data_IF_521910645163
#
_entry.id   IF_521910645163
#
_cell.length_a   1.000
_cell.length_b   1.000
_cell.length_c   1.000
_cell.angle_alpha   90.00
_cell.angle_beta   90.00
_cell.angle_gamma   90.00
#
_symmetry.space_group_name_H-M   'P 1'
#
loop_
_entity.id
_entity.type
_entity.pdbx_description
1 polymer ?
#
# COMPACT_ATOMS: atom_id res chain seq x y z
N UNK A 1 -35.36 37.40 -40.43
CA UNK A 1 -33.82 36.44 -40.41
C UNK A 1 -32.53 37.52 -39.17
N UNK A 2 -32.82 38.58 -39.41
CA UNK A 2 -31.85 39.67 -38.43
C UNK A 2 -32.05 39.45 -37.30
N UNK A 3 -33.82 39.48 -36.60
CA UNK A 3 -33.33 39.15 -35.23
C UNK A 3 -33.46 37.55 -34.66
N UNK A 4 -33.53 36.44 -35.07
CA UNK A 4 -32.87 35.60 -35.30
C UNK A 4 -30.69 35.37 -34.92
N UNK A 5 -30.49 35.98 -35.73
CA UNK A 5 -29.36 36.63 -36.01
C UNK A 5 -28.70 36.71 -34.31
N UNK A 6 -29.62 37.97 -34.46
CA UNK A 6 -29.09 38.64 -33.14
C UNK A 6 -29.49 37.77 -31.75
N UNK A 7 -30.25 37.18 -31.71
CA UNK A 7 -30.74 35.98 -30.88
C UNK A 7 -29.56 35.00 -30.40
N UNK A 8 -29.03 34.70 -31.50
CA UNK A 8 -28.05 33.25 -31.64
C UNK A 8 -26.54 33.64 -31.46
N UNK A 9 -26.58 35.28 -31.57
CA UNK A 9 -24.93 36.01 -31.41
C UNK A 9 -25.19 36.35 -29.48
N UNK A 10 -25.89 36.85 -28.78
CA UNK A 10 -26.12 37.11 -27.41
C UNK A 10 -26.24 35.87 -26.98
N UNK A 11 -26.91 35.06 -26.99
CA UNK A 11 -26.91 33.51 -26.70
C UNK A 11 -25.61 33.22 -26.80
N UNK A 12 -24.63 33.00 -28.00
CA UNK A 12 -23.08 32.33 -27.66
C UNK A 12 -22.47 33.35 -27.31
N UNK A 13 -22.51 34.87 -27.20
CA UNK A 13 -21.79 35.58 -26.13
C UNK A 13 -22.54 35.06 -24.84
N UNK A 14 -23.53 34.97 -24.76
CA UNK A 14 -23.82 35.08 -22.67
C UNK A 14 -23.40 33.28 -22.19
N UNK A 15 -23.20 32.01 -23.46
CA UNK A 15 -22.67 31.19 -22.88
C UNK A 15 -21.37 31.21 -22.88
N UNK A 16 -20.49 32.48 -23.44
CA UNK A 16 -18.54 31.95 -23.89
C UNK A 16 -18.76 33.16 -22.11
N UNK A 17 -19.44 33.85 -21.79
CA UNK A 17 -19.21 34.88 -20.59
C UNK A 17 -19.70 33.51 -19.41
N UNK A 18 -20.32 32.73 -18.99
CA UNK A 18 -20.63 31.46 -17.88
C UNK A 18 -19.56 31.26 -18.07
N UNK A 19 -18.75 30.74 -19.25
CA UNK A 19 -17.94 29.48 -19.41
C UNK A 19 -16.64 30.33 -19.32
N UNK A 20 -16.12 31.35 -19.71
CA UNK A 20 -15.27 32.03 -19.22
C UNK A 20 -14.68 32.57 -17.61
N UNK A 21 -16.30 32.64 -17.25
CA UNK A 21 -16.53 32.96 -15.51
C UNK A 21 -16.34 31.53 -14.68
N UNK A 22 -16.94 30.62 -15.31
CA UNK A 22 -16.59 28.94 -14.85
C UNK A 22 -14.97 28.73 -14.64
N UNK A 23 -14.17 29.09 -16.10
CA UNK A 23 -13.08 28.74 -15.95
C UNK A 23 -11.87 29.25 -15.07
N UNK A 24 -12.05 30.82 -15.54
CA UNK A 24 -11.38 31.62 -14.65
C UNK A 24 -11.76 31.23 -13.05
N UNK A 25 -12.64 30.66 -12.28
CA UNK A 25 -13.27 30.47 -10.62
C UNK A 25 -12.16 29.06 -10.50
N UNK A 26 -12.80 28.80 -11.57
CA UNK A 26 -11.55 27.49 -11.34
C UNK A 26 -10.38 27.17 -11.49
N UNK A 27 -9.55 28.06 -12.26
CA UNK A 27 -8.34 28.43 -12.44
C UNK A 27 -7.93 28.98 -11.05
N UNK A 28 -8.73 29.91 -10.21
CA UNK A 28 -7.89 30.35 -9.68
C UNK A 28 -8.42 29.53 -8.02
N UNK A 29 -9.26 28.22 -8.22
CA UNK A 29 -9.44 27.38 -7.08
C UNK A 29 -8.06 26.36 -7.03
N UNK A 30 -7.90 25.81 -8.71
CA UNK A 30 -6.95 24.61 -8.32
C UNK A 30 -5.63 25.91 -8.09
N UNK A 31 -5.28 27.14 -8.77
CA UNK A 31 -3.75 27.35 -7.80
C UNK A 31 -4.10 27.61 -6.66
N UNK A 32 -5.10 27.82 -5.57
CA UNK A 32 -5.29 28.39 -4.60
C UNK A 32 -5.29 27.27 -3.81
N UNK A 33 -5.16 26.17 -4.00
CA UNK A 33 -5.27 24.45 -3.67
C UNK A 33 -3.66 23.87 -3.71
N UNK A 34 -2.77 24.18 -4.93
CA UNK A 34 -1.51 24.35 -5.34
C UNK A 34 -0.40 25.05 -4.66
N UNK A 35 -1.47 26.10 -3.73
CA UNK A 35 -0.13 27.43 -3.15
C UNK A 35 -0.93 26.64 -1.59
N UNK A 36 -1.53 26.31 -1.38
CA UNK A 36 -2.53 25.81 0.66
C UNK A 36 -1.38 24.25 0.71
N UNK A 37 -0.63 24.03 0.95
CA UNK A 37 0.15 23.59 1.86
C UNK A 37 -0.62 23.14 3.22
N UNK A 38 -0.18 21.93 3.77
CA UNK A 38 -0.23 21.57 5.28
C UNK A 38 1.27 22.41 5.62
N UNK A 39 0.46 22.99 6.67
CA UNK A 39 1.92 23.93 7.61
C UNK A 39 3.43 23.09 7.84
N UNK A 40 4.43 22.72 7.67
CA UNK A 40 5.89 21.88 7.26
C UNK A 40 5.61 21.17 6.48
N UNK A 41 5.14 21.21 5.75
CA UNK A 41 5.35 21.03 4.16
C UNK A 41 5.40 22.16 3.01
N UNK A 42 7.09 22.15 2.24
CA UNK A 42 7.34 23.13 0.93
C UNK A 42 6.98 22.29 -0.08
N UNK A 43 6.24 22.89 -0.95
CA UNK A 43 6.79 21.82 -2.69
C UNK A 43 7.16 22.95 -3.66
N UNK A 44 8.41 22.37 -4.16
CA UNK A 44 8.97 22.55 -5.78
C UNK A 44 8.88 22.12 -6.74
N UNK A 45 8.19 22.73 -7.81
CA UNK A 45 7.98 22.45 -9.40
C UNK A 45 9.13 23.33 -10.20
N UNK A 46 9.42 22.38 -11.28
CA UNK A 46 9.96 23.60 -12.31
C UNK A 46 9.44 24.10 -13.07
N UNK A 47 8.25 24.05 -13.50
CA UNK A 47 6.59 24.88 -13.91
C UNK A 47 5.85 23.76 -13.69
N UNK A 48 4.61 25.38 -14.20
CA UNK A 48 3.33 25.26 -13.61
C UNK A 48 2.48 26.10 -14.57
N UNK A 49 1.97 25.43 -15.48
CA UNK A 49 0.53 26.10 -16.16
C UNK A 49 -0.91 26.16 -15.94
N UNK A 50 -1.37 26.38 -16.75
CA UNK A 50 -2.89 26.28 -16.77
C UNK A 50 -3.42 26.45 -18.27
N UNK A 51 -4.31 25.64 -18.22
CA UNK A 51 -4.83 25.57 -20.24
C UNK A 51 -6.54 24.95 -19.83
N UNK A 52 -6.69 24.37 -21.68
CA UNK A 52 -8.60 24.04 -21.38
C UNK A 52 -9.39 25.34 -21.51
N UNK A 53 -9.38 26.38 -21.58
CA UNK A 53 -10.21 27.25 -21.85
C UNK A 53 -10.99 26.99 -23.00
N UNK A 54 -12.40 26.93 -23.25
CA UNK A 54 -13.08 27.44 -22.36
C UNK A 54 -13.71 26.23 -20.98
N UNK A 55 -13.62 25.13 -22.20
CA UNK A 55 -14.41 23.96 -20.95
C UNK A 55 -14.28 23.44 -20.03
N UNK A 56 -12.84 23.31 -19.94
CA UNK A 56 -12.23 22.94 -18.68
C UNK A 56 -11.16 23.75 -17.96
N UNK A 57 -10.62 23.56 -16.79
CA UNK A 57 -9.71 24.39 -16.09
C UNK A 57 -8.42 23.03 -15.81
N UNK A 58 -7.28 22.82 -16.50
CA UNK A 58 -6.29 22.38 -16.43
C UNK A 58 -5.18 22.72 -15.24
N UNK A 59 -4.75 22.70 -14.20
CA UNK A 59 -3.54 22.67 -13.98
C UNK A 59 -2.89 21.17 -14.28
N UNK A 60 -1.51 21.80 -14.61
CA UNK A 60 -0.41 21.17 -15.01
C UNK A 60 1.06 21.52 -13.95
N UNK A 61 1.56 20.75 -13.55
CA UNK A 61 2.75 21.14 -12.72
C UNK A 61 3.80 19.80 -13.32
N UNK A 62 5.03 20.30 -13.34
CA UNK A 62 6.36 18.92 -13.43
C UNK A 62 7.40 19.12 -13.02
N UNK A 63 8.14 17.92 -12.11
CA UNK A 63 8.68 17.72 -11.54
C UNK A 63 8.42 18.05 -10.00
N UNK A 64 7.52 17.71 -9.22
CA UNK A 64 6.88 18.33 -7.99
C UNK A 64 7.80 17.79 -7.34
N UNK A 65 8.20 17.93 -5.88
CA UNK A 65 8.90 17.89 -5.23
C UNK A 65 8.46 18.26 -3.86
N UNK A 66 7.25 17.66 -3.06
CA UNK A 66 6.86 18.05 -2.18
C UNK A 66 8.15 17.53 -0.47
N UNK A 67 8.20 18.41 0.11
CA UNK A 67 9.09 17.99 1.19
C UNK A 67 8.55 18.50 2.91
N UNK A 68 8.20 17.43 3.35
CA UNK A 68 7.43 17.37 4.62
C UNK A 68 8.26 18.10 6.00
N UNK A 69 8.80 18.65 6.63
CA UNK A 69 9.64 18.35 7.30
C UNK A 69 9.04 18.89 8.65
N UNK A 70 8.92 18.74 10.33
CA UNK A 70 9.06 19.07 11.54
C UNK A 70 9.08 20.87 11.68
N UNK A 71 7.60 21.30 12.15
CA UNK A 71 8.02 22.44 12.55
C UNK A 71 9.14 23.26 13.26
N UNK A 72 9.43 22.61 14.17
CA UNK A 72 10.20 23.61 15.36
C UNK A 72 11.46 22.85 15.53
N UNK A 73 12.09 21.79 14.57
CA UNK A 73 13.66 21.55 15.10
C UNK A 73 14.57 23.13 14.96
N UNK A 74 14.90 23.58 16.04
CA UNK A 74 16.18 24.50 16.19
C UNK A 74 17.46 23.95 16.16
N UNK A 75 17.43 22.62 15.20
CA UNK A 75 18.35 21.69 15.31
C UNK A 75 17.87 21.09 13.89
N UNK A 76 19.08 20.59 12.75
CA UNK A 76 18.22 20.22 11.69
C UNK A 76 18.10 19.03 12.11
N UNK A 77 16.64 18.83 11.78
CA UNK A 77 15.66 17.52 11.55
C UNK A 77 15.98 16.45 10.94
N UNK A 78 16.65 14.77 11.40
CA UNK A 78 17.51 14.29 10.79
C UNK A 78 16.40 12.96 9.91
N UNK A 79 15.04 14.11 9.30
CA UNK A 79 14.53 13.32 8.34
C UNK A 79 13.37 14.50 7.57
N UNK A 80 12.72 13.95 6.11
CA UNK A 80 11.84 14.70 5.57
C UNK A 80 11.24 13.74 5.32
N UNK A 81 10.05 14.17 4.77
CA UNK A 81 9.13 12.92 4.02
C UNK A 81 9.30 13.81 2.66
N UNK A 82 9.93 12.97 1.64
CA UNK A 82 10.12 13.58 0.49
C UNK A 82 8.83 13.00 -0.38
N UNK A 83 8.14 13.62 -1.34
CA UNK A 83 6.96 12.97 -2.40
C UNK A 83 7.61 14.09 -3.76
N UNK A 84 8.15 12.86 -4.63
CA UNK A 84 8.51 13.50 -5.77
C UNK A 84 7.58 12.60 -6.69
N UNK A 85 7.16 13.61 -7.79
CA UNK A 85 6.25 12.94 -9.08
C UNK A 85 6.83 14.22 -10.34
N UNK A 86 6.61 13.03 -11.02
CA UNK A 86 7.17 13.99 -12.65
C UNK A 86 6.14 14.68 -13.33
N UNK A 87 4.81 14.17 -13.03
CA UNK A 87 4.10 15.45 -13.60
C UNK A 87 2.61 15.37 -12.55
N UNK A 88 1.76 16.36 -12.62
CA UNK A 88 0.58 16.45 -11.66
C UNK A 88 -0.11 16.75 -12.65
N UNK A 89 -1.42 16.42 -13.25
CA UNK A 89 -2.47 17.33 -13.82
C UNK A 89 -3.46 17.09 -13.03
N UNK A 90 -4.11 18.07 -12.62
CA UNK A 90 -5.41 18.58 -11.99
C UNK A 90 -6.51 19.19 -12.92
N UNK A 91 -7.45 18.68 -13.03
CA UNK A 91 -8.44 19.33 -13.87
C UNK A 91 -10.16 19.17 -13.11
N UNK A 92 -10.39 20.41 -13.56
CA UNK A 92 -12.07 20.75 -13.17
C UNK A 92 -12.81 21.01 -14.85
N UNK A 93 -13.99 20.32 -14.94
CA UNK A 93 -14.67 20.35 -16.12
C UNK A 93 -15.82 20.84 -15.70
N UNK A 94 -16.83 21.87 -16.74
CA UNK A 94 -17.64 22.30 -16.50
C UNK A 94 -19.02 21.20 -16.18
N UNK A 95 -18.86 19.97 -17.03
CA UNK A 95 -19.93 18.76 -16.74
C UNK A 95 -19.32 17.91 -15.47
N UNK A 96 -18.32 18.09 -14.95
CA UNK A 96 -18.07 17.95 -13.68
C UNK A 96 -17.81 18.64 -12.91
N UNK A 97 -18.93 19.48 -12.17
CA UNK A 97 -18.30 21.32 -11.77
C UNK A 97 -18.10 21.04 -9.85
N UNK A 98 -18.39 19.31 -9.77
CA UNK A 98 -18.45 19.46 -7.96
C UNK A 98 -16.90 18.36 -7.68
N UNK A 99 -16.10 18.50 -8.73
CA UNK A 99 -14.86 17.16 -8.52
C UNK A 99 -13.98 18.07 -9.30
N UNK A 100 -12.75 17.75 -8.73
CA UNK A 100 -11.54 17.86 -9.22
C UNK A 100 -10.60 16.50 -9.22
N UNK A 101 -10.65 16.28 -10.74
CA UNK A 101 -10.22 14.87 -11.16
C UNK A 101 -8.45 15.51 -11.08
N UNK A 102 -7.50 14.42 -10.46
CA UNK A 102 -6.11 14.33 -9.80
C UNK A 102 -5.20 13.41 -10.55
N UNK A 103 -4.77 13.75 -11.94
CA UNK A 103 -3.93 12.55 -12.71
C UNK A 103 -2.38 12.44 -12.18
N UNK A 104 -1.75 11.42 -11.69
CA UNK A 104 -0.31 11.85 -10.81
C UNK A 104 0.45 10.71 -12.29
N UNK A 105 1.18 11.29 -13.01
CA UNK A 105 2.10 10.89 -13.93
C UNK A 105 3.76 10.67 -13.81
N UNK A 106 4.42 9.33 -13.20
CA UNK A 106 5.91 9.22 -13.07
C UNK A 106 5.93 8.44 -11.71
N UNK A 107 6.82 8.26 -11.32
CA UNK A 107 7.17 7.57 -9.74
C UNK A 107 6.71 8.61 -8.47
N UNK A 108 6.40 7.83 -7.88
CA UNK A 108 6.50 8.33 -6.30
C UNK A 108 7.40 7.89 -5.66
N UNK A 109 8.00 8.64 -5.08
CA UNK A 109 9.66 8.05 -4.44
C UNK A 109 9.14 8.57 -3.14
N UNK A 110 8.75 7.76 -1.87
CA UNK A 110 9.47 8.46 -0.55
C UNK A 110 10.84 7.97 -0.17
N UNK A 111 11.27 9.39 0.30
CA UNK A 111 12.80 9.38 0.38
C UNK A 111 12.66 9.84 2.10
N UNK A 112 13.63 8.97 2.64
CA UNK A 112 13.65 9.88 4.35
C UNK A 112 15.42 10.24 4.23
N UNK A 113 16.08 11.54 4.94
CA UNK A 113 17.22 12.06 5.22
C UNK A 113 17.97 12.22 6.03
N UNK A 114 19.45 11.34 6.09
CA UNK A 114 20.22 11.62 6.76
C UNK A 114 20.55 10.40 8.67
N UNK A 115 21.29 9.79 8.11
CA UNK A 115 22.11 9.18 8.95
C UNK A 115 23.46 10.19 9.35
N UNK A 116 24.12 10.21 10.48
CA UNK A 116 24.99 11.05 11.13
C UNK A 116 25.84 11.01 10.75
N UNK A 117 26.39 10.39 9.61
CA UNK A 117 27.99 9.98 9.11
C UNK A 117 27.81 10.51 7.52
N UNK A 118 26.92 11.45 6.60
CA UNK A 118 26.78 11.32 5.00
C UNK A 118 27.17 10.23 4.13
N UNK A 119 26.68 8.86 4.82
CA UNK A 119 26.13 7.84 3.81
C UNK A 119 24.72 8.14 3.64
N UNK A 120 25.01 7.67 2.17
CA UNK A 120 23.02 8.11 1.65
C UNK A 120 22.12 6.61 2.07
N UNK A 121 21.42 7.60 2.47
CA UNK A 121 20.09 6.73 3.69
C UNK A 121 19.47 6.22 1.81
N UNK A 122 19.52 5.16 1.92
CA UNK A 122 18.11 4.37 0.86
C UNK A 122 16.91 4.72 0.45
N UNK A 123 16.49 5.00 -0.53
CA UNK A 123 14.85 5.32 -0.48
C UNK A 123 13.79 3.89 0.30
N UNK A 124 12.80 4.36 0.63
CA UNK A 124 12.30 2.89 1.55
C UNK A 124 11.68 2.59 0.60
N UNK A 125 10.55 3.03 0.05
CA UNK A 125 9.66 2.82 -0.58
C UNK A 125 9.46 4.04 -2.59
N UNK A 126 9.42 3.19 -3.60
CA UNK A 126 9.16 3.46 -4.59
C UNK A 126 8.02 3.25 -6.04
N UNK A 127 7.20 3.71 -5.56
CA UNK A 127 6.18 3.48 -5.89
C UNK A 127 5.86 3.93 -7.52
N UNK A 128 6.15 2.63 -8.90
CA UNK A 128 6.14 3.13 -10.57
C UNK A 128 4.99 2.78 -10.95
N UNK A 129 4.65 3.13 -12.27
CA UNK A 129 3.67 1.93 -13.10
C UNK A 129 2.91 3.33 -13.77
N UNK A 130 1.72 2.92 -13.87
CA UNK A 130 0.56 3.27 -14.89
C UNK A 130 0.08 4.97 -14.33
N UNK A 131 -0.15 5.66 -14.78
CA UNK A 131 -1.00 6.87 -13.73
C UNK A 131 -1.54 6.92 -13.12
N UNK A 132 -1.68 7.25 -11.81
CA UNK A 132 -3.10 7.22 -11.09
C UNK A 132 -3.85 7.93 -11.07
N UNK A 133 -5.40 8.09 -11.64
CA UNK A 133 -6.10 9.13 -11.58
C UNK A 133 -6.89 8.95 -10.20
N UNK A 134 -7.15 10.12 -9.51
CA UNK A 134 -7.70 10.27 -8.39
C UNK A 134 -8.82 11.42 -8.68
N UNK A 135 -9.93 11.37 -7.75
CA UNK A 135 -11.49 12.49 -8.00
C UNK A 135 -11.49 12.43 -6.67
N UNK A 136 -10.98 13.50 -6.20
CA UNK A 136 -11.37 14.39 -5.17
C UNK A 136 -13.19 15.34 -5.25
N UNK A 137 -13.75 15.39 -3.99
CA UNK A 137 -14.54 16.17 -4.35
C UNK A 137 -14.26 18.20 -3.84
N UNK A 138 -15.16 18.91 -4.14
CA UNK A 138 -14.53 20.10 -4.18
C UNK A 138 -14.63 20.63 -2.70
N UNK A 139 -16.07 19.99 -2.20
CA UNK A 139 -15.67 20.51 -0.64
C UNK A 139 -14.51 20.53 0.23
N UNK A 140 -13.89 21.48 0.41
CA UNK A 140 -13.19 20.67 1.69
C UNK A 140 -13.74 20.23 2.81
N UNK A 141 -14.48 18.86 3.05
CA UNK A 141 -14.58 18.31 3.57
C UNK A 141 -13.39 18.04 5.00
N UNK A 142 -14.12 18.16 6.00
CA UNK A 142 -12.93 17.73 7.55
C UNK A 142 -12.98 15.79 7.07
N UNK A 143 -14.04 15.38 6.65
CA UNK A 143 -13.80 13.91 6.33
C UNK A 143 -14.71 13.82 5.39
N UNK A 144 -13.80 12.63 4.43
CA UNK A 144 -13.81 12.08 2.90
C UNK A 144 -13.19 10.99 2.11
N UNK A 145 -13.48 10.75 1.21
CA UNK A 145 -12.99 9.50 0.93
C UNK A 145 -12.58 10.05 -0.97
N UNK A 146 -11.67 9.88 -1.79
CA UNK A 146 -11.09 9.65 -2.60
C UNK A 146 -10.83 7.96 -3.36
N UNK A 147 -11.36 8.07 -4.48
CA UNK A 147 -11.06 6.51 -5.18
C UNK A 147 -10.23 7.30 -6.46
N UNK A 148 -9.12 6.00 -6.94
CA UNK A 148 -8.03 5.85 -7.08
C UNK A 148 -8.16 4.55 -8.33
N UNK A 149 -7.50 4.79 -9.21
CA UNK A 149 -7.92 3.36 -10.53
C UNK A 149 -5.68 3.93 -10.68
N UNK A 150 -5.48 2.47 -11.17
CA UNK A 150 -3.51 2.55 -11.38
C UNK A 150 -4.35 0.71 -12.32
N UNK A 151 -4.08 0.71 -13.91
CA UNK A 151 -3.85 -0.15 -14.54
C UNK A 151 -2.78 -1.10 -13.97
N UNK A 152 -1.52 -0.63 -13.59
CA UNK A 152 -0.14 -1.13 -12.82
C UNK A 152 0.17 -0.50 -11.94
N UNK A 153 0.69 -1.10 -10.49
CA UNK A 153 1.81 -0.68 -9.70
C UNK A 153 2.68 -1.53 -9.18
N UNK A 154 4.04 -0.55 -9.45
CA UNK A 154 4.92 -1.86 -9.02
C UNK A 154 5.67 -0.75 -8.40
N UNK A 155 5.80 -1.22 -6.75
CA UNK A 155 5.87 -0.99 -5.64
C UNK A 155 7.24 -2.01 -5.01
N UNK A 156 8.67 -1.18 -5.27
CA UNK A 156 9.77 -1.02 -4.83
C UNK A 156 10.46 -1.16 -3.82
N UNK A 157 11.68 -1.65 -2.69
CA UNK A 157 11.52 -1.23 -1.63
C UNK A 157 13.14 -1.44 -2.08
N UNK A 158 14.27 -0.44 -2.64
CA UNK A 158 15.21 -0.15 -2.41
C UNK A 158 16.47 -0.27 -1.55
N UNK A 159 15.51 -0.23 -0.16
CA UNK A 159 16.35 -0.21 1.25
C UNK A 159 16.66 -1.67 1.52
N UNK A 160 16.03 -2.31 0.95
CA UNK A 160 15.74 -3.82 1.79
C UNK A 160 14.81 -4.05 2.68
N UNK A 161 13.84 -3.20 2.84
CA UNK A 161 12.36 -2.69 4.13
C UNK A 161 11.68 -3.71 3.86
N UNK A 162 11.88 -4.54 2.31
CA UNK A 162 10.91 -5.59 2.40
C UNK A 162 11.70 -6.84 1.93
N UNK A 163 12.05 -8.06 3.31
CA UNK A 163 12.42 -9.33 2.55
C UNK A 163 11.43 -9.78 1.94
N UNK A 164 10.68 -9.39 1.34
CA UNK A 164 9.65 -10.03 0.12
C UNK A 164 10.08 -9.68 -1.30
N UNK A 165 10.73 -8.78 -1.09
CA UNK A 165 11.20 -8.27 -2.80
C UNK A 165 10.10 -7.13 -3.32
N UNK A 166 10.57 -6.80 -4.86
CA UNK A 166 9.49 -5.57 -5.07
C UNK A 166 8.04 -6.17 -5.32
N UNK A 167 6.76 -5.70 -5.54
CA UNK A 167 5.63 -5.93 -5.98
C UNK A 167 5.25 -5.52 -7.23
N UNK A 168 4.83 -6.51 -7.69
CA UNK A 168 3.48 -5.77 -8.92
C UNK A 168 2.27 -5.74 -8.73
N UNK A 169 1.49 -5.38 -8.60
CA UNK A 169 -0.32 -5.19 -8.73
C UNK A 169 -0.85 -5.03 -10.05
N UNK A 170 -1.48 -5.29 -10.60
CA UNK A 170 -2.33 -5.10 -11.69
C UNK A 170 -3.85 -5.03 -11.52
N UNK A 171 -4.45 -4.00 -12.15
CA UNK A 171 -5.72 -3.63 -12.04
C UNK A 171 -6.25 -3.33 -10.75
N UNK A 172 -5.59 -2.34 -10.36
CA UNK A 172 -5.43 -1.77 -8.84
C UNK A 172 -6.64 -0.83 -8.68
N UNK A 173 -7.47 -1.25 -8.04
CA UNK A 173 -8.61 0.45 -7.69
C UNK A 173 -8.51 0.16 -6.04
N UNK A 174 -8.95 1.41 -6.05
CA UNK A 174 -8.90 1.36 -4.43
C UNK A 174 -9.90 2.77 -3.88
N UNK A 175 -9.95 3.32 -2.40
CA UNK A 175 -10.15 4.31 -2.17
C UNK A 175 -9.42 4.63 -0.40
N UNK A 176 -9.64 6.02 -0.24
CA UNK A 176 -8.20 6.64 0.42
C UNK A 176 -9.38 7.44 1.14
N UNK A 177 -9.48 7.48 2.53
CA UNK A 177 -10.19 7.86 3.49
C UNK A 177 -9.47 9.07 4.51
N UNK A 178 -10.58 10.22 4.23
CA UNK A 178 -9.76 10.98 5.65
C UNK A 178 -10.88 10.99 6.53
N UNK A 179 -10.44 11.34 8.03
CA UNK A 179 -11.28 12.28 8.98
C UNK A 179 -10.36 12.98 9.63
N UNK A 180 -10.36 14.62 9.56
CA UNK A 180 -9.94 15.25 10.19
C UNK A 180 -10.75 15.38 11.62
N UNK A 181 -11.51 14.93 11.79
CA UNK A 181 -12.45 15.16 13.07
C UNK A 181 -12.53 14.03 13.84
N UNK A 182 -11.76 12.93 13.64
CA UNK A 182 -11.53 11.52 14.15
C UNK A 182 -11.25 11.55 16.22
N UNK A 183 -11.90 11.28 16.75
CA UNK A 183 -11.74 10.81 18.28
C UNK A 183 -10.87 9.60 17.96
N UNK A 184 -10.57 8.86 19.61
CA UNK A 184 -9.70 8.36 19.74
C UNK A 184 -10.18 6.59 19.77
N UNK A 185 -11.19 6.88 18.93
CA UNK A 185 -11.76 5.52 18.82
C UNK A 185 -12.24 5.10 16.85
N UNK A 186 -12.12 6.35 16.35
CA UNK A 186 -12.24 6.50 14.87
C UNK A 186 -10.64 6.34 14.42
N UNK A 187 -10.79 6.08 13.19
CA UNK A 187 -9.02 6.09 12.25
C UNK A 187 -9.33 8.01 11.49
N UNK A 188 -8.27 8.21 11.61
CA UNK A 188 -8.15 9.28 10.84
C UNK A 188 -7.82 9.70 9.57
N UNK A 189 -6.97 8.46 8.86
CA UNK A 189 -7.21 7.99 7.74
C UNK A 189 -6.87 6.44 7.54
N UNK A 190 -7.77 5.86 6.36
CA UNK A 190 -7.56 4.73 5.70
C UNK A 190 -7.76 4.20 4.37
N UNK A 191 -6.89 3.49 4.38
CA UNK A 191 -6.59 3.09 1.98
C UNK A 191 -7.43 1.79 2.31
N UNK A 192 -8.14 1.44 1.24
CA UNK A 192 -8.91 0.26 0.87
C UNK A 192 -8.07 0.00 -0.63
N UNK A 193 -7.91 -1.24 -0.70
CA UNK A 193 -7.09 -1.87 -2.04
C UNK A 193 -7.53 -2.99 -2.69
N UNK A 194 -7.97 -3.14 -3.97
CA UNK A 194 -8.10 -4.21 -4.82
C UNK A 194 -7.60 -4.25 -5.91
N UNK A 195 -7.08 -5.51 -5.98
CA UNK A 195 -5.60 -5.62 -7.17
C UNK A 195 -6.36 -6.83 -7.21
N UNK A 196 -6.16 -6.99 -9.02
CA UNK A 196 -6.77 -8.59 -9.63
C UNK A 196 -5.11 -9.58 -9.34
N UNK A 197 -4.36 -9.06 -9.11
CA UNK A 197 -3.36 -9.88 -9.22
C UNK A 197 -2.23 -9.12 -8.76
N UNK A 198 -1.68 -9.81 -7.90
CA UNK A 198 -0.13 -9.44 -7.22
C UNK A 198 1.01 -10.68 -8.08
N UNK A 199 2.31 -10.18 -8.46
CA UNK A 199 2.84 -10.57 -8.67
C UNK A 199 4.08 -10.30 -7.69
N UNK A 200 5.73 -11.38 -7.34
CA UNK A 200 6.56 -10.99 -6.43
C UNK A 200 7.62 -11.40 -7.72
N UNK A 201 8.29 -10.51 -8.25
CA UNK A 201 9.91 -10.81 -8.99
C UNK A 201 10.11 -12.27 -7.81
N UNK A 202 10.71 -13.22 -8.87
CA UNK A 202 11.69 -14.33 -9.03
C UNK A 202 10.16 -15.84 -8.24
N UNK A 203 9.22 -14.91 -7.86
CA UNK A 203 8.16 -16.17 -7.47
C UNK A 203 7.50 -16.65 -9.05
N UNK A 204 7.84 -17.97 -9.16
CA UNK A 204 6.63 -18.17 -10.40
C UNK A 204 5.23 -18.18 -10.71
N UNK A 205 4.40 -17.85 -9.53
CA UNK A 205 3.23 -17.83 -9.28
C UNK A 205 2.65 -16.49 -8.64
N UNK A 206 1.54 -16.01 -9.53
CA UNK A 206 0.83 -15.04 -8.71
C UNK A 206 -0.65 -15.01 -7.93
N UNK A 207 -0.72 -14.29 -6.71
CA UNK A 207 -1.61 -14.14 -5.93
C UNK A 207 -2.82 -13.13 -6.45
N UNK A 208 -4.12 -13.87 -6.37
CA UNK A 208 -5.21 -13.02 -7.29
C UNK A 208 -6.45 -12.66 -5.77
N UNK A 209 -6.81 -12.35 -6.63
CA UNK A 209 -8.18 -11.45 -6.01
C UNK A 209 -7.87 -10.53 -4.90
N UNK A 210 -6.72 -9.86 -4.57
CA UNK A 210 -5.75 -9.07 -3.75
C UNK A 210 -6.92 -8.00 -2.80
N UNK A 211 -6.96 -8.09 -1.63
CA UNK A 211 -7.52 -6.68 -1.53
C UNK A 211 -7.01 -6.65 0.36
N UNK A 212 -6.56 -5.06 0.58
CA UNK A 212 -6.07 -4.83 1.61
C UNK A 212 -7.34 -3.54 2.20
N UNK A 213 -7.14 -3.50 3.08
CA UNK A 213 -8.15 -2.54 4.33
C UNK A 213 -7.24 -2.06 5.50
N UNK A 214 -6.54 -0.81 5.63
CA UNK A 214 -5.56 -0.47 6.34
C UNK A 214 -5.87 0.70 7.03
N UNK A 215 -5.92 1.07 8.18
CA UNK A 215 -6.35 2.02 8.63
C UNK A 215 -5.90 2.85 9.93
N UNK A 216 -5.15 4.08 10.09
CA UNK A 216 -4.60 4.97 11.04
C UNK A 216 -5.88 5.39 12.26
N UNK A 217 -5.52 4.49 13.50
CA UNK A 217 -6.63 4.95 14.30
C UNK A 217 -6.27 5.94 15.48
N UNK A 218 -7.27 6.92 15.44
CA UNK A 218 -7.01 8.43 16.56
C UNK A 218 -7.48 9.56 15.85
N UNK A 219 -7.11 10.94 16.49
CA UNK A 219 -7.58 11.87 16.15
C UNK A 219 -6.09 11.87 14.75
N UNK A 220 -6.65 12.86 13.97
CA UNK A 220 -5.46 13.41 12.76
C UNK A 220 -4.23 14.43 13.86
N UNK A 221 -4.68 14.86 14.46
CA UNK A 221 -3.59 15.72 15.41
C UNK A 221 -2.76 14.92 15.81
N UNK A 222 -3.43 13.56 16.49
CA UNK A 222 -2.26 12.56 17.20
C UNK A 222 -1.20 11.94 15.68
N UNK A 223 -1.67 11.85 14.81
CA UNK A 223 -1.36 11.14 14.03
C UNK A 223 -0.03 12.12 13.00
N UNK A 224 -0.52 13.35 13.12
CA UNK A 224 0.06 14.29 12.61
C UNK A 224 1.46 14.43 13.41
N UNK A 225 1.22 14.64 15.02
CA UNK A 225 2.19 14.64 15.94
C UNK A 225 3.39 13.13 15.76
N UNK A 226 2.66 11.95 15.48
CA UNK A 226 3.43 11.19 15.38
C UNK A 226 4.49 10.52 14.32
N UNK A 227 3.87 11.33 12.86
CA UNK A 227 4.56 11.51 11.85
C UNK A 227 5.73 12.60 11.70
N UNK A 228 5.45 13.65 12.65
CA UNK A 228 6.29 14.83 12.22
C UNK A 228 6.47 14.92 14.27
N UNK A 229 7.61 14.09 15.01
CA UNK A 229 7.39 14.02 16.47
C UNK A 229 8.34 15.40 16.61
N UNK A 230 8.21 16.01 18.10
CA UNK A 230 8.97 17.08 18.12
C UNK A 230 10.11 16.94 18.50
N UNK A 231 10.19 15.64 19.34
CA UNK A 231 11.61 15.10 20.17
C UNK A 231 12.55 14.40 19.66
N UNK A 232 12.90 13.87 18.29
CA UNK A 232 13.59 13.59 17.61
C UNK A 232 12.83 11.94 17.59
N UNK A 233 13.56 11.51 16.12
CA UNK A 233 13.57 9.82 15.94
C UNK A 233 12.46 9.86 14.93
N UNK A 234 11.92 9.26 13.39
CA UNK A 234 11.29 8.96 12.81
C UNK A 234 10.56 8.16 13.08
N UNK A 235 9.29 8.33 13.45
CA UNK A 235 8.39 7.26 14.06
C UNK A 235 6.84 7.38 12.81
N UNK A 236 6.53 6.35 13.12
CA UNK A 236 5.48 6.43 12.31
C UNK A 236 4.36 5.81 13.08
N UNK A 237 3.25 6.47 13.20
CA UNK A 237 1.72 5.99 13.87
C UNK A 237 1.56 4.35 13.82
N UNK A 238 0.52 4.16 15.28
CA UNK A 238 0.22 2.88 14.50
C UNK A 238 -1.18 2.77 13.67
N UNK A 239 -1.02 1.64 13.06
CA UNK A 239 -1.87 1.15 11.87
C UNK A 239 -2.69 -0.23 12.04
N UNK A 240 -3.78 -0.31 11.89
CA UNK A 240 -4.57 -1.25 11.58
C UNK A 240 -4.67 -1.88 10.60
N UNK A 241 -4.22 -3.29 10.89
CA UNK A 241 -4.82 -4.00 9.29
C UNK A 241 -5.65 -4.76 9.16
N UNK A 242 -7.22 -3.95 9.10
CA UNK A 242 -8.64 -4.92 8.91
C UNK A 242 -9.06 -5.69 8.51
N UNK A 243 -8.36 -5.62 7.06
CA UNK A 243 -8.34 -7.38 6.06
C UNK A 243 -7.29 -6.87 5.04
N UNK A 244 -6.39 -8.06 5.12
CA UNK A 244 -5.57 -8.27 4.01
C UNK A 244 -6.03 -9.58 3.17
N UNK A 245 -6.83 -9.98 2.24
CA UNK A 245 -6.69 -11.17 1.62
C UNK A 245 -6.50 -11.13 0.66
N UNK A 246 -5.70 -12.33 -0.03
CA UNK A 246 -5.51 -12.97 -1.76
C UNK A 246 -5.88 -14.50 -1.74
N UNK A 247 -5.88 -14.75 -3.11
CA UNK A 247 -6.16 -16.32 -3.40
C UNK A 247 -4.86 -16.53 -4.22
N UNK A 248 -3.96 -18.04 -3.63
CA UNK A 248 -3.17 -18.32 -4.16
C UNK A 248 -3.57 -19.80 -4.49
N UNK A 249 -3.98 -20.32 -5.74
CA UNK A 249 -4.01 -21.72 -6.28
C UNK A 249 -5.60 -21.86 -5.45
N UNK A 250 -5.81 -22.78 -5.00
CA UNK A 250 -6.77 -23.34 -4.35
C UNK A 250 -6.88 -22.64 -2.81
N UNK A 251 -6.04 -22.08 -1.89
CA UNK A 251 -5.79 -21.31 -1.12
C UNK A 251 -6.28 -20.02 -0.69
N UNK A 252 -7.02 -19.66 0.51
CA UNK A 252 -7.87 -18.32 0.96
C UNK A 252 -6.84 -18.07 1.27
N UNK A 253 -6.10 -17.15 1.46
CA UNK A 253 -5.26 -15.95 2.93
C UNK A 253 -5.93 -14.86 3.34
N UNK A 254 -6.07 -15.16 4.19
CA UNK A 254 -7.08 -13.89 5.38
C UNK A 254 -5.70 -13.47 5.97
N UNK A 255 -5.39 -12.22 6.19
CA UNK A 255 -4.68 -11.30 7.27
C UNK A 255 -5.55 -10.31 8.03
N UNK A 256 -5.21 -10.37 9.50
CA UNK A 256 -5.46 -8.91 10.24
C UNK A 256 -4.66 -8.66 11.21
N UNK A 257 -4.33 -7.53 11.77
CA UNK A 257 -3.40 -6.99 12.78
C UNK A 257 -3.40 -5.77 12.91
N UNK A 258 -2.06 -5.52 13.50
CA UNK A 258 -1.80 -4.06 13.84
C UNK A 258 -0.06 -4.03 13.61
N UNK A 259 0.30 -2.97 12.99
CA UNK A 259 2.07 -2.57 13.04
C UNK A 259 1.45 -1.49 13.91
N UNK A 260 2.32 -1.73 15.33
CA UNK A 260 2.66 -0.33 16.21
C UNK A 260 3.39 0.50 15.97
N UNK A 261 3.15 1.55 15.87
CA UNK A 261 4.13 2.90 15.82
C UNK A 261 5.36 3.02 16.81
N UNK A 262 6.50 3.92 16.14
CA UNK A 262 7.52 3.68 16.71
C UNK A 262 8.44 4.03 15.48
N UNK A 263 9.88 3.64 15.77
CA UNK A 263 10.82 3.38 15.01
C UNK A 263 10.26 2.86 13.49
N UNK A 264 10.54 3.80 12.51
CA UNK A 264 10.31 3.15 10.77
C UNK A 264 11.10 1.97 10.26
N UNK A 265 12.48 2.20 10.55
CA UNK A 265 13.83 1.07 10.92
C UNK A 265 13.42 -0.15 11.09
N UNK A 266 12.57 -0.41 12.51
CA UNK A 266 12.51 -1.51 13.21
C UNK A 266 10.84 -1.90 13.51
N UNK A 267 10.49 -2.07 12.38
CA UNK A 267 8.66 -2.10 12.66
C UNK A 267 8.19 -3.33 13.49
N UNK A 268 7.40 -3.09 14.03
CA UNK A 268 6.77 -4.00 15.49
C UNK A 268 5.73 -4.88 15.27
N UNK A 269 4.57 -5.87 15.09
CA UNK A 269 3.41 -5.35 14.96
C UNK A 269 2.79 -7.28 15.11
N UNK A 270 1.64 -7.43 15.24
CA UNK A 270 1.09 -8.38 15.66
C UNK A 270 -0.06 -9.06 14.47
N UNK A 271 -0.30 -10.05 14.37
CA UNK A 271 -1.28 -10.29 12.67
C UNK A 271 -1.53 -11.90 13.25
N UNK A 272 -3.00 -11.82 12.63
CA UNK A 272 -3.41 -13.69 12.50
C UNK A 272 -3.56 -13.24 11.02
N UNK A 273 -3.18 -14.56 10.30
CA UNK A 273 -2.72 -15.36 9.28
C UNK A 273 -3.98 -16.39 9.27
N UNK A 274 -5.40 -16.63 8.85
CA UNK A 274 -5.69 -17.19 8.57
C UNK A 274 -5.80 -18.28 6.95
N UNK A 275 -5.61 -19.53 6.96
CA UNK A 275 -5.79 -19.89 5.59
C UNK A 275 -6.23 -20.93 5.67
N UNK A 276 -7.88 -21.01 4.55
CA UNK A 276 -9.32 -21.91 4.46
C UNK A 276 -8.30 -22.91 3.34
N UNK A 277 -9.05 -23.56 3.05
CA UNK A 277 -8.91 -25.10 2.06
C UNK A 277 -7.40 -25.74 2.32
N UNK A 278 -6.71 -25.47 3.26
CA UNK A 278 -5.47 -26.01 3.25
C UNK A 278 -5.73 -27.56 3.57
N UNK A 279 -6.65 -28.25 3.12
CA UNK A 279 -6.29 -30.07 3.04
C UNK A 279 -6.94 -30.21 1.92
N UNK A 280 -7.54 -29.55 0.60
CA UNK A 280 -7.53 -29.92 -0.32
C UNK A 280 -6.25 -29.15 -1.41
N UNK A 281 -5.89 -28.62 -0.71
CA UNK A 281 -4.65 -27.51 -1.27
C UNK A 281 -3.59 -28.88 -0.85
N UNK A 282 -3.01 -29.21 0.11
CA UNK A 282 -1.92 -30.56 0.50
C UNK A 282 -2.33 -31.47 -0.41
N UNK A 283 -3.62 -32.23 -0.73
CA UNK A 283 -3.82 -33.08 -1.81
C UNK A 283 -3.69 -33.04 -3.12
N UNK A 284 -4.09 -31.62 -3.60
CA UNK A 284 -4.10 -31.10 -5.04
C UNK A 284 -2.31 -31.28 -5.16
N UNK A 285 -1.46 -30.87 -4.27
CA UNK A 285 0.04 -30.67 -4.67
C UNK A 285 0.77 -32.13 -4.63
N UNK A 286 -0.30 -32.86 -3.81
CA UNK A 286 0.08 -34.47 -3.87
C UNK A 286 -0.07 -35.34 -4.85
N UNK A 287 -1.31 -34.94 -5.63
CA UNK A 287 -1.78 -35.35 -7.24
C UNK A 287 -0.96 -34.94 -8.15
N UNK A 288 -0.51 -33.47 -7.93
CA UNK A 288 0.62 -33.08 -9.16
C UNK A 288 1.91 -33.43 -9.00
N UNK A 289 2.33 -34.38 -7.90
CA UNK A 289 3.38 -35.14 -7.70
C UNK A 289 4.49 -33.76 -6.96
N UNK A 290 3.94 -32.47 -6.62
CA UNK A 290 4.70 -31.65 -6.08
C UNK A 290 5.36 -31.87 -4.44
N UNK A 291 4.37 -32.79 -4.21
CA UNK A 291 4.55 -33.24 -2.70
C UNK A 291 4.50 -34.90 -2.40
N UNK A 292 5.66 -35.70 -2.05
CA UNK A 292 5.23 -37.03 -1.75
C UNK A 292 4.43 -37.53 -0.73
N UNK A 293 3.70 -38.47 -0.70
CA UNK A 293 3.00 -38.80 0.28
C UNK A 293 3.33 -38.66 1.46
N UNK A 294 4.71 -39.04 2.05
CA UNK A 294 5.16 -38.79 3.20
C UNK A 294 5.08 -37.52 3.65
N UNK A 295 5.66 -36.38 2.79
CA UNK A 295 5.76 -34.88 2.91
C UNK A 295 4.15 -34.47 3.19
N UNK A 296 3.48 -34.64 2.79
CA UNK A 296 1.59 -34.25 2.43
C UNK A 296 1.22 -34.70 3.75
N UNK A 297 1.15 -35.95 3.98
CA UNK A 297 0.81 -36.57 5.84
C UNK A 297 1.38 -35.64 6.90
N UNK A 298 2.97 -35.67 6.77
CA UNK A 298 3.54 -35.07 7.32
C UNK A 298 3.29 -33.60 7.96
N UNK A 299 2.99 -32.72 6.64
CA UNK A 299 2.56 -31.13 6.60
C UNK A 299 1.08 -31.26 7.33
N UNK A 300 0.09 -32.07 6.69
CA UNK A 300 -0.89 -32.20 7.42
C UNK A 300 -1.27 -32.45 9.17
N UNK A 301 -0.34 -33.22 9.48
CA UNK A 301 -0.55 -33.91 10.91
C UNK A 301 0.16 -32.31 11.92
N UNK A 302 0.80 -32.08 11.24
CA UNK A 302 1.57 -30.43 11.51
C UNK A 302 0.83 -29.33 11.74
N UNK A 303 0.13 -29.39 10.16
CA UNK A 303 -0.91 -28.18 10.39
C UNK A 303 -2.24 -28.62 11.11
N UNK A 304 -2.84 -29.89 11.32
CA UNK A 304 -3.39 -30.56 12.08
C UNK A 304 -3.95 -30.19 13.65
N UNK A 305 -2.30 -30.23 13.97
CA UNK A 305 -2.20 -29.92 15.53
C UNK A 305 -1.38 -28.16 16.09
N UNK A 306 -1.62 -27.13 14.96
CA UNK A 306 -1.38 -25.81 14.95
C UNK A 306 -3.01 -25.36 15.28
N UNK A 307 -3.77 -26.06 14.28
CA UNK A 307 -5.27 -25.42 14.24
C UNK A 307 -6.25 -25.82 15.29
N UNK A 308 -5.54 -25.95 16.39
CA UNK A 308 -6.53 -25.90 17.72
C UNK A 308 -8.53 -26.27 17.51
N UNK A 309 -8.97 -27.03 16.98
CA UNK A 309 -10.68 -27.36 16.94
C UNK A 309 -11.36 -26.56 15.54
N UNK A 310 -10.36 -25.82 14.51
CA UNK A 310 -11.19 -25.67 12.87
C UNK A 310 -10.58 -26.02 11.95
N UNK A 311 -11.73 -27.32 11.64
CA UNK A 311 -11.24 -28.40 10.90
C UNK A 311 -10.98 -28.02 9.32
N UNK A 312 -11.04 -26.73 8.44
CA UNK A 312 -10.79 -26.68 7.26
C UNK A 312 -10.19 -25.07 7.12
N UNK A 313 -9.99 -24.63 8.39
CA UNK A 313 -9.35 -22.99 8.37
C UNK A 313 -8.01 -22.89 9.59
N UNK A 314 -7.03 -22.45 9.36
CA UNK A 314 -5.65 -22.46 9.58
C UNK A 314 -5.46 -21.03 10.16
N UNK A 315 -5.59 -20.96 11.62
CA UNK A 315 -5.42 -19.59 12.15
C UNK A 315 -3.92 -19.73 13.04
N UNK A 316 -2.76 -18.55 12.46
CA UNK A 316 -1.51 -18.74 13.21
C UNK A 316 -1.35 -17.23 13.76
N UNK A 317 -0.99 -17.16 14.87
CA UNK A 317 0.05 -16.13 15.22
C UNK A 317 1.06 -15.66 14.31
N UNK A 318 1.24 -14.31 13.72
CA UNK A 318 2.31 -14.03 13.35
C UNK A 318 2.93 -12.50 14.18
N UNK A 319 4.29 -12.26 14.39
CA UNK A 319 4.94 -11.56 14.95
C UNK A 319 5.96 -10.23 14.34
N UNK A 320 5.61 -9.60 13.72
CA UNK A 320 6.74 -8.63 13.36
C UNK A 320 7.35 -8.33 14.41
N UNK A 321 9.26 -8.25 13.83
CA UNK A 321 9.95 -7.82 15.30
C UNK A 321 11.11 -7.49 14.46
N UNK A 322 11.63 -6.38 14.48
CA UNK A 322 12.50 -5.14 13.85
C UNK A 322 12.62 -5.93 11.96
N UNK A 323 11.30 -5.62 11.74
CA UNK A 323 11.37 -6.12 10.18
C UNK A 323 11.23 -7.51 9.70
N UNK A 324 11.04 -8.26 10.38
CA UNK A 324 11.17 -9.51 10.23
C UNK A 324 9.85 -10.29 10.85
N UNK A 325 9.02 -11.01 9.54
CA UNK A 325 7.15 -11.41 10.16
C UNK A 325 8.14 -12.92 10.76
N UNK A 326 7.29 -13.62 11.95
CA UNK A 326 8.01 -14.64 12.77
C UNK A 326 6.60 -15.20 13.19
N UNK A 327 6.49 -16.60 13.00
CA UNK A 327 5.66 -17.36 13.22
C UNK A 327 5.64 -17.30 15.02
N UNK A 328 4.47 -16.79 15.43
CA UNK A 328 4.36 -16.67 16.86
C UNK A 328 4.00 -17.89 17.54
N UNK A 329 4.01 -18.22 18.57
CA UNK A 329 4.61 -19.66 20.10
C UNK A 329 3.79 -20.28 19.47
N UNK A 330 4.37 -21.73 18.29
CA UNK A 330 4.12 -22.35 17.90
C UNK A 330 4.33 -23.67 19.31
N UNK A 331 3.03 -24.76 19.49
CA UNK A 331 3.49 -25.40 21.03
C UNK A 331 4.28 -26.22 20.37
N UNK A 332 5.53 -26.77 21.53
CA UNK A 332 6.32 -27.94 20.79
C UNK A 332 6.15 -29.22 20.50
N UNK A 333 4.97 -29.80 20.87
CA UNK A 333 3.92 -30.99 20.30
C UNK A 333 3.40 -31.04 19.39
N UNK A 334 3.49 -29.98 18.42
CA UNK A 334 3.12 -29.53 17.20
C UNK A 334 4.50 -29.96 16.45
N UNK A 335 5.34 -29.61 16.80
CA UNK A 335 6.73 -29.52 16.27
C UNK A 335 7.13 -31.81 16.21
N UNK A 336 7.05 -32.30 17.42
CA UNK A 336 7.08 -33.37 17.58
C UNK A 336 7.58 -34.10 16.21
N UNK A 337 6.44 -34.27 15.32
CA UNK A 337 6.15 -35.31 14.07
C UNK A 337 7.44 -34.96 13.34
N UNK A 338 7.41 -33.99 12.98
CA UNK A 338 8.41 -33.04 12.05
C UNK A 338 9.93 -33.49 12.54
N UNK A 339 10.03 -33.43 13.57
CA UNK A 339 11.43 -34.08 14.37
C UNK A 339 11.42 -35.75 14.15
N UNK A 340 10.06 -36.67 14.63
CA UNK A 340 10.14 -38.04 13.98
C UNK A 340 10.51 -37.90 13.03
N UNK A 341 9.64 -37.59 12.01
CA UNK A 341 9.99 -37.95 10.18
C UNK A 341 11.28 -37.50 10.01
N UNK A 342 11.77 -36.53 10.37
CA UNK A 342 13.35 -36.23 10.08
C UNK A 342 14.42 -37.29 10.33
N UNK A 343 14.00 -37.77 11.65
CA UNK A 343 14.74 -38.86 12.15
C UNK A 343 14.72 -40.02 11.65
N UNK A 344 13.19 -40.33 10.93
CA UNK A 344 13.45 -41.71 10.54
C UNK A 344 13.67 -41.55 9.20
N UNK A 345 13.64 -40.72 8.69
CA UNK A 345 14.10 -40.27 7.20
C UNK A 345 15.87 -40.58 6.86
N UNK A 346 16.70 -39.97 8.19
CA UNK A 346 18.02 -39.88 8.47
C UNK A 346 18.13 -40.97 8.91
N UNK A 347 17.34 -42.01 9.50
CA UNK A 347 17.82 -43.13 10.13
C UNK A 347 17.52 -44.26 8.23
N UNK A 348 16.42 -44.48 7.43
CA UNK A 348 16.17 -44.85 6.56
C UNK A 348 17.47 -44.32 5.43
N UNK A 349 18.21 -43.20 5.08
CA UNK A 349 19.20 -42.70 4.45
C UNK A 349 20.77 -43.65 4.80
N UNK A 350 21.05 -43.38 6.66
CA UNK A 350 21.65 -44.50 6.84
C UNK A 350 21.48 -46.13 6.79
N UNK A 351 20.26 -46.37 6.71
CA UNK A 351 20.61 -47.44 5.90
C UNK A 351 20.49 -48.05 4.46
N UNK A 352 20.08 -47.47 3.77
CA UNK A 352 20.87 -47.33 2.55
C UNK A 352 22.00 -46.84 1.90
N UNK A 353 22.33 -45.90 2.91
CA UNK A 353 23.79 -45.85 2.56
C UNK A 353 24.98 -47.15 2.68
N UNK A 354 24.39 -47.87 4.19
CA UNK A 354 24.63 -49.14 4.63
C UNK A 354 24.91 -50.33 3.69
N UNK A 355 23.71 -50.29 3.16
CA UNK A 355 23.26 -51.68 2.37
C UNK A 355 23.75 -51.35 0.90
N UNK A 356 24.42 -50.10 0.63
CA UNK A 356 25.68 -49.98 -0.83
C UNK A 356 26.98 -50.34 -0.64
N UNK A 357 27.34 -50.30 0.62
CA UNK A 357 28.69 -50.43 1.26
C UNK A 357 28.64 -52.39 1.65
N UNK A 358 27.40 -53.07 1.65
CA UNK A 358 27.19 -54.20 2.08
C UNK A 358 27.29 -54.99 0.63
N UNK A 359 26.97 -54.48 -0.52
CA UNK A 359 26.18 -54.82 -1.91
C UNK A 359 27.83 -54.87 -3.12
N UNK A 360 28.68 -54.75 -2.94
CA UNK A 360 29.96 -54.49 -3.56
C UNK A 360 30.95 -56.20 -2.99
N UNK A 361 30.52 -57.61 -3.80
CA UNK A 361 31.27 -58.34 -3.65
C UNK A 361 32.81 -58.42 -4.09
#
# INVERSE_FOLDING_TARGET
MKKALLGVVAGACGCLLVLSGYWWISVQYLQKQADTLPSGCQAHYVSRSVQGWPWHAQMQAQNIRMVCAPLLAAHPSAFQVIYAAARITADMAFWRPFSVHVRLVGPMVVETIYDKQGAEVPSFLRVEGSPVDLTLPLARKTAGHAVFLAPFVHVLFPAGASHMGDMVLQNVQGKAFWNMRATQEQSAAAIYIKAQHWGIPGWQTVLEHVQAAVAVPGPAASVWKSVFPTNGGPAWPDVLVQRFSMHWRDLNLNMTGQLRGGDLAHPTGDFWLSVAHWRPFLENLRREGMLSAQEAVGMASMLARITQEQSDNLQMPLMLRNGTLQLGTVPFSALQPVFQAVRHAAQESGAQAQARIHSHP
#
